data_IF_711075198718
#
_entry.id   IF_711075198718
#
_cell.length_a   1.000
_cell.length_b   1.000
_cell.length_c   1.000
_cell.angle_alpha   90.00
_cell.angle_beta   90.00
_cell.angle_gamma   90.00
#
_symmetry.space_group_name_H-M   'P 1'
#
loop_
_entity.id
_entity.type
_entity.pdbx_description
1 polymer ?
#
# COMPACT_ATOMS: atom_id res chain seq x y z
N UNK A 1 -4.81 -21.38 3.04
CA UNK A 1 -4.36 -21.61 4.57
C UNK A 1 -2.59 -20.43 4.50
N UNK A 2 -2.83 -19.27 5.18
CA UNK A 2 -1.79 -18.43 5.17
C UNK A 2 -0.29 -18.85 5.59
N UNK A 3 0.83 -18.94 4.57
CA UNK A 3 1.42 -19.86 5.76
C UNK A 3 2.71 -18.33 5.93
N UNK A 4 2.61 -18.10 7.50
CA UNK A 4 3.56 -17.16 8.55
C UNK A 4 4.84 -17.26 8.14
N UNK A 5 5.72 -16.35 7.46
CA UNK A 5 7.17 -16.36 7.36
C UNK A 5 7.99 -16.33 9.01
N UNK A 6 7.39 -15.49 9.68
CA UNK A 6 7.24 -15.73 11.47
C UNK A 6 6.80 -15.55 12.28
N UNK A 7 6.89 -16.05 13.11
CA UNK A 7 5.79 -15.69 14.46
C UNK A 7 6.20 -15.42 15.58
N UNK A 8 6.22 -14.16 16.29
CA UNK A 8 6.71 -14.04 18.08
C UNK A 8 6.35 -14.96 18.95
N UNK A 9 7.12 -15.61 19.92
CA UNK A 9 7.39 -16.44 20.76
C UNK A 9 5.93 -16.49 21.25
N UNK A 10 5.58 -15.09 22.15
CA UNK A 10 4.01 -14.40 22.80
C UNK A 10 2.98 -14.31 21.61
N UNK A 11 3.04 -14.80 20.19
CA UNK A 11 1.87 -14.32 19.49
C UNK A 11 1.52 -13.63 18.71
N UNK A 12 1.72 -12.27 19.19
CA UNK A 12 1.60 -10.74 19.07
C UNK A 12 2.08 -9.62 17.79
N UNK A 13 3.02 -10.92 17.25
CA UNK A 13 3.47 -10.23 15.94
C UNK A 13 3.80 -11.58 14.95
N UNK A 14 3.08 -11.52 13.60
CA UNK A 14 2.81 -12.25 12.53
C UNK A 14 3.41 -11.71 11.89
N UNK A 15 4.59 -12.47 10.99
CA UNK A 15 4.88 -11.61 9.71
C UNK A 15 4.71 -12.66 8.19
N UNK A 16 4.40 -11.94 7.24
CA UNK A 16 3.62 -12.75 5.98
C UNK A 16 4.52 -12.10 5.18
N UNK A 17 4.76 -13.10 4.30
CA UNK A 17 5.66 -12.98 2.31
C UNK A 17 4.32 -13.48 1.69
N UNK A 18 3.75 -12.23 0.92
CA UNK A 18 2.87 -12.80 -0.42
C UNK A 18 2.44 -11.22 -0.88
N UNK A 19 1.04 -11.47 -1.78
CA UNK A 19 0.41 -10.42 -2.58
C UNK A 19 -0.29 -9.86 -1.52
N UNK A 20 -0.11 -8.66 -1.25
CA UNK A 20 -0.61 -8.24 0.02
C UNK A 20 -2.49 -8.09 -0.55
N UNK A 21 -3.21 -8.18 -1.69
CA UNK A 21 -4.46 -8.31 -1.94
C UNK A 21 -5.02 -9.82 -0.91
N UNK A 22 -3.71 -10.88 -2.02
CA UNK A 22 -4.22 -12.01 -1.67
C UNK A 22 -3.91 -13.14 -0.08
N UNK A 23 -2.93 -11.75 0.39
CA UNK A 23 -2.76 -12.05 1.66
C UNK A 23 -4.33 -11.50 2.77
N UNK A 24 -4.91 -10.29 2.35
CA UNK A 24 -6.08 -10.00 3.15
C UNK A 24 -7.30 -10.60 2.72
N UNK A 25 -7.40 -11.19 1.83
CA UNK A 25 -8.46 -12.08 1.37
C UNK A 25 -8.41 -13.29 2.11
N UNK A 26 -7.86 -13.51 2.54
CA UNK A 26 -7.52 -14.62 3.17
C UNK A 26 -7.74 -14.51 4.76
N UNK A 27 -7.33 -13.82 4.94
CA UNK A 27 -7.96 -13.02 6.77
C UNK A 27 -9.08 -13.76 6.86
N UNK A 28 -9.54 -13.89 8.05
CA UNK A 28 -11.16 -13.68 8.66
C UNK A 28 -10.84 -13.29 9.69
N UNK A 29 -10.37 -12.25 10.29
CA UNK A 29 -10.43 -11.09 10.97
C UNK A 29 -10.43 -9.71 10.03
N UNK A 30 -11.01 -8.62 11.09
CA UNK A 30 -10.74 -7.06 11.04
C UNK A 30 -9.67 -6.27 11.61
N UNK A 31 -9.10 -5.42 11.33
CA UNK A 31 -7.75 -4.41 11.87
C UNK A 31 -8.65 -2.91 12.60
N UNK A 32 -8.30 -2.63 13.48
CA UNK A 32 -8.19 -1.64 14.40
C UNK A 32 -7.91 -0.19 13.72
N UNK A 33 -6.12 -0.76 13.19
CA UNK A 33 -5.62 -0.13 12.47
C UNK A 33 -4.61 -0.42 11.15
N UNK A 34 -4.75 -0.23 10.03
CA UNK A 34 -3.28 -0.05 8.89
C UNK A 34 -2.61 1.23 8.45
N UNK A 35 -1.21 0.43 8.18
CA UNK A 35 -0.49 1.10 8.05
C UNK A 35 -0.08 0.94 6.75
N UNK A 36 -0.11 1.44 5.45
CA UNK A 36 0.11 1.15 4.13
C UNK A 36 0.91 1.66 3.11
N UNK A 37 2.07 1.15 2.83
CA UNK A 37 3.61 1.22 1.92
C UNK A 37 3.36 1.15 0.76
N UNK A 38 2.50 1.57 -0.16
CA UNK A 38 2.29 0.71 -0.92
C UNK A 38 3.31 1.32 -2.15
N UNK A 39 3.47 0.70 -3.33
CA UNK A 39 4.04 1.47 -4.61
C UNK A 39 4.52 2.69 -4.69
N UNK A 40 5.11 2.92 -4.99
CA UNK A 40 4.99 4.66 -5.57
C UNK A 40 5.47 4.73 -6.90
N UNK A 41 5.39 3.78 -8.00
CA UNK A 41 5.86 3.50 -9.22
C UNK A 41 6.47 4.55 -9.82
N UNK A 42 8.07 4.18 -8.89
CA UNK A 42 9.36 5.35 -9.27
C UNK A 42 10.21 4.75 -10.22
N UNK A 43 10.27 3.34 -10.09
CA UNK A 43 11.18 2.43 -10.92
C UNK A 43 10.55 2.19 -12.60
N UNK A 44 10.95 2.99 -12.82
CA UNK A 44 10.32 3.38 -14.74
C UNK A 44 12.19 3.72 -15.53
N UNK A 45 12.99 3.13 -14.99
CA UNK A 45 14.62 3.96 -15.50
C UNK A 45 14.51 5.35 -15.24
N UNK A 46 14.02 5.93 -14.43
CA UNK A 46 14.20 7.11 -13.77
C UNK A 46 15.08 7.48 -13.49
N UNK A 47 15.57 8.91 -13.12
CA UNK A 47 17.04 9.14 -12.65
C UNK A 47 16.51 10.06 -11.39
N UNK A 48 16.82 9.87 -10.63
CA UNK A 48 17.26 10.64 -9.00
C UNK A 48 18.14 11.15 -8.87
N UNK A 49 17.93 12.39 -8.12
CA UNK A 49 19.52 12.82 -7.74
C UNK A 49 19.46 13.25 -6.18
N UNK A 50 20.23 12.73 -5.82
CA UNK A 50 20.89 12.12 -4.42
C UNK A 50 22.28 12.42 -4.00
N UNK A 51 22.49 13.20 -3.06
CA UNK A 51 23.75 14.12 -2.67
C UNK A 51 24.52 15.07 -3.96
N UNK A 52 23.60 15.50 -4.86
CA UNK A 52 24.11 15.62 -6.03
C UNK A 52 25.15 14.57 -7.17
N UNK A 53 24.79 13.66 -6.90
CA UNK A 53 24.42 12.80 -8.25
C UNK A 53 23.50 12.43 -9.15
N UNK A 54 23.54 12.05 -10.19
CA UNK A 54 22.48 11.35 -10.73
C UNK A 54 22.14 9.94 -10.72
N UNK A 55 21.46 8.99 -9.54
CA UNK A 55 21.34 7.97 -9.77
C UNK A 55 20.39 7.36 -10.01
N UNK A 56 20.17 6.26 -10.79
CA UNK A 56 18.99 5.51 -11.00
C UNK A 56 18.31 4.69 -9.65
N UNK A 57 16.67 5.00 -10.11
CA UNK A 57 16.08 4.38 -9.28
C UNK A 57 14.96 3.21 -9.38
N UNK A 58 15.48 2.18 -8.79
CA UNK A 58 14.90 0.79 -9.33
C UNK A 58 14.97 -0.22 -7.99
N UNK A 59 13.48 -0.02 -7.39
CA UNK A 59 12.72 -0.90 -6.75
C UNK A 59 12.60 -2.27 -7.05
N UNK A 60 12.31 -2.56 -8.20
CA UNK A 60 11.97 -3.67 -8.66
C UNK A 60 10.74 -3.83 -9.77
N UNK A 61 10.27 -5.16 -10.10
CA UNK A 61 9.22 -4.71 -11.17
C UNK A 61 7.72 -4.42 -10.72
N UNK A 62 7.59 -4.64 -9.41
CA UNK A 62 6.61 -4.29 -8.56
C UNK A 62 6.32 -3.18 -8.36
N UNK A 63 7.40 -2.04 -8.74
CA UNK A 63 7.51 -0.83 -8.20
C UNK A 63 7.13 0.01 -9.75
N UNK A 64 7.46 -0.77 -11.04
CA UNK A 64 7.40 0.16 -12.43
C UNK A 64 5.81 0.58 -12.31
N UNK A 65 5.69 1.49 -13.06
CA UNK A 65 4.56 1.80 -13.61
C UNK A 65 4.21 1.36 -14.87
N UNK A 66 2.93 1.25 -14.92
CA UNK A 66 2.31 0.35 -16.20
C UNK A 66 1.16 1.29 -16.70
N UNK A 67 1.33 2.16 -16.75
CA UNK A 67 0.56 3.64 -17.07
C UNK A 67 -0.60 4.49 -16.07
N UNK A 68 -0.94 5.10 -16.27
CA UNK A 68 -1.57 5.77 -15.27
C UNK A 68 -3.42 4.93 -14.82
N UNK A 69 -3.98 4.66 -15.57
CA UNK A 69 -5.06 3.60 -15.20
C UNK A 69 -4.69 2.51 -14.67
N UNK A 70 -3.62 1.81 -15.01
CA UNK A 70 -3.55 0.63 -14.52
C UNK A 70 -2.86 0.86 -12.91
N UNK A 71 -2.20 1.98 -12.76
CA UNK A 71 -1.42 2.13 -11.44
C UNK A 71 -2.67 2.63 -10.60
N UNK A 72 -3.99 3.46 -11.10
CA UNK A 72 -5.02 3.88 -10.47
C UNK A 72 -5.98 2.63 -9.97
N UNK A 73 -6.18 1.52 -11.14
CA UNK A 73 -7.01 0.63 -10.46
C UNK A 73 -6.17 -0.12 -9.37
N UNK A 74 -5.04 -0.41 -9.37
CA UNK A 74 -4.19 -0.94 -8.14
C UNK A 74 -4.62 -0.85 -7.02
N UNK A 75 -4.23 0.74 -6.92
CA UNK A 75 -4.68 1.10 -5.88
C UNK A 75 -5.98 1.40 -5.51
N UNK A 76 -6.94 1.01 -6.49
CA UNK A 76 -8.74 1.00 -6.09
C UNK A 76 -8.49 -0.13 -5.35
N UNK A 77 -7.43 -1.38 -5.93
CA UNK A 77 -7.91 -3.12 -5.43
C UNK A 77 -7.21 -3.16 -4.14
N UNK A 78 -6.33 -2.93 -4.01
CA UNK A 78 -5.49 -2.64 -2.54
C UNK A 78 -7.05 -2.20 -1.52
N UNK A 79 -6.77 -0.94 -1.68
CA UNK A 79 -7.63 -0.03 -1.11
C UNK A 79 -8.92 -0.70 -0.34
N UNK A 80 -9.35 -1.21 -1.27
CA UNK A 80 -10.91 -2.29 -1.19
C UNK A 80 -10.74 -3.59 -0.43
N UNK A 81 -9.62 -3.86 -0.64
CA UNK A 81 -9.17 -5.38 -0.05
C UNK A 81 -8.97 -4.62 1.75
N UNK A 82 -7.97 -3.63 1.81
CA UNK A 82 -8.02 -2.92 3.00
C UNK A 82 -9.43 -2.59 3.75
N UNK A 83 -10.60 -1.82 3.29
CA UNK A 83 -11.41 -1.52 3.61
C UNK A 83 -12.30 -3.06 4.30
N UNK A 84 -12.19 -3.90 2.98
CA UNK A 84 -12.79 -5.34 3.97
C UNK A 84 -12.23 -5.64 5.37
N UNK A 85 -11.62 -5.21 5.65
CA UNK A 85 -10.33 -5.37 6.51
C UNK A 85 -10.29 -4.79 8.03
N UNK A 86 -10.78 -3.36 7.55
CA UNK A 86 -11.30 -2.46 8.71
C UNK A 86 -12.39 -2.66 9.24
N UNK A 87 -12.37 -2.25 11.40
CA UNK A 87 -12.96 -2.66 11.55
C UNK A 87 -13.96 -0.52 11.46
N UNK A 88 -15.38 -0.61 11.60
CA UNK A 88 -16.14 0.56 11.25
C UNK A 88 -15.35 1.75 11.91
N UNK A 89 -14.61 1.67 12.85
CA UNK A 89 -14.35 2.93 13.25
C UNK A 89 -12.85 2.67 12.96
N UNK A 90 -12.12 2.07 12.76
CA UNK A 90 -11.07 2.03 12.28
C UNK A 90 -10.11 2.43 11.36
N UNK A 91 -8.88 3.12 11.37
CA UNK A 91 -8.24 3.85 10.61
C UNK A 91 -7.63 3.04 9.93
N UNK A 92 -6.68 3.65 8.63
CA UNK A 92 -6.07 3.71 7.57
C UNK A 92 -4.98 4.85 7.48
N UNK A 93 -3.90 4.73 7.44
CA UNK A 93 -2.33 5.27 6.95
C UNK A 93 -2.06 4.83 5.86
N UNK A 94 -1.63 5.79 4.49
CA UNK A 94 -0.82 5.85 3.81
C UNK A 94 -0.20 6.54 3.20
N UNK A 95 1.06 6.21 2.86
CA UNK A 95 2.47 6.30 2.98
C UNK A 95 2.33 7.28 1.23
N UNK A 96 3.07 7.80 0.63
CA UNK A 96 2.72 8.20 -0.59
C UNK A 96 3.69 9.04 -0.80
N UNK A 97 4.03 9.66 -2.24
CA UNK A 97 4.74 10.52 -3.03
C UNK A 97 3.89 11.45 -4.10
N UNK A 98 4.26 12.47 -4.15
CA UNK A 98 3.75 13.02 -5.36
C UNK A 98 3.28 12.66 -6.57
N UNK A 99 3.89 11.48 -6.79
CA UNK A 99 3.80 10.62 -8.27
C UNK A 99 2.47 9.82 -8.23
N UNK A 100 2.12 9.48 -7.05
CA UNK A 100 0.66 8.62 -6.62
C UNK A 100 -0.14 9.12 -5.36
N UNK A 101 0.37 9.71 -4.70
CA UNK A 101 -0.74 10.00 -3.55
C UNK A 101 -2.03 10.87 -3.95
N UNK A 102 -2.38 11.26 -5.46
CA UNK A 102 -3.56 11.82 -5.31
C UNK A 102 -4.28 10.59 -6.00
N UNK A 103 -3.62 9.82 -6.75
CA UNK A 103 -4.66 8.51 -7.65
C UNK A 103 -4.86 8.01 -5.80
N UNK A 104 -4.34 7.50 -5.33
CA UNK A 104 -4.47 6.91 -3.09
C UNK A 104 -5.94 7.44 -2.81
N UNK A 105 -5.77 8.97 -2.71
CA UNK A 105 -6.69 9.94 -2.47
C UNK A 105 -8.18 9.89 -2.97
N UNK A 106 -8.08 9.68 -3.98
CA UNK A 106 -9.15 9.77 -5.28
C UNK A 106 -9.76 8.18 -4.76
N UNK A 107 -9.19 7.55 -5.21
CA UNK A 107 -10.08 6.16 -4.96
C UNK A 107 -10.17 5.84 -3.40
N UNK A 108 -9.36 6.13 -2.60
CA UNK A 108 -10.02 6.30 -1.32
C UNK A 108 -11.63 7.02 -0.89
N UNK A 109 -11.70 8.25 -1.60
CA UNK A 109 -12.79 8.97 -1.75
C UNK A 109 -14.02 8.19 -2.07
N UNK A 110 -13.68 7.22 -3.31
CA UNK A 110 -14.64 6.53 -4.29
C UNK A 110 -14.98 5.58 -3.28
N UNK A 111 -14.08 5.04 -2.65
CA UNK A 111 -14.43 4.20 -2.09
C UNK A 111 -15.20 3.99 -0.52
N UNK A 112 -15.68 5.17 -0.45
CA UNK A 112 -15.95 5.87 0.93
C UNK A 112 -15.27 5.88 1.94
N UNK A 113 -13.64 6.23 2.25
CA UNK A 113 -13.15 6.47 3.16
C UNK A 113 -13.10 8.19 3.22
N UNK A 114 -13.46 8.23 4.99
CA UNK A 114 -13.70 10.09 4.85
C UNK A 114 -11.48 10.39 5.34
N UNK A 115 -11.25 10.98 4.20
CA UNK A 115 -9.63 11.82 4.69
C UNK A 115 -9.88 12.79 6.09
N UNK A 116 -9.40 12.16 6.86
CA UNK A 116 -8.82 13.03 8.19
C UNK A 116 -8.10 14.02 8.03
N UNK A 117 -6.57 13.29 7.55
CA UNK A 117 -5.45 14.23 7.29
C UNK A 117 -4.81 13.94 6.71
N UNK A 118 -3.64 15.22 6.02
CA UNK A 118 -2.18 14.94 4.99
C UNK A 118 -1.44 15.67 5.75
N UNK A 119 0.05 15.01 5.96
CA UNK A 119 0.78 15.12 6.62
C UNK A 119 2.10 15.09 5.74
N UNK A 120 2.58 16.24 6.02
CA UNK A 120 3.28 16.71 4.80
C UNK A 120 4.64 16.60 5.58
#
# INVERSE_FOLDING_TARGET
>A
MLQSFYKSDNKDFTLVQGDCIEVLRNLTFKFHTIFADPPYFLSNGGISVQSGKMVSVNKGEWDKSKGFEHNHNFNKNWLEACKEHLLDNGTIWVSGTFHNIFSVAQQMTMLGFKILNCIT
#
